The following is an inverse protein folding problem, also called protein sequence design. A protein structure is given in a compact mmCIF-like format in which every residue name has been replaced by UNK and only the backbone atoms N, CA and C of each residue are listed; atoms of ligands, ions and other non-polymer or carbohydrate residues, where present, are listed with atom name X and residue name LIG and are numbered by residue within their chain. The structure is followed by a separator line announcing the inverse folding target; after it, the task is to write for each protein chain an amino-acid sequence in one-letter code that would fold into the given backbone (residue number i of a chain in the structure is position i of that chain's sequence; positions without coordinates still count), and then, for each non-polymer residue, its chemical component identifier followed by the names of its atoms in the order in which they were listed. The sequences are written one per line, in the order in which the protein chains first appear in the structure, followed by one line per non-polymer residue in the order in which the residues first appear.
data_IF_825204911750
#
_entry.id   IF_825204911750
#
_cell.length_a   1.000
_cell.length_b   1.000
_cell.length_c   1.000
_cell.angle_alpha   90.00
_cell.angle_beta   90.00
_cell.angle_gamma   90.00
#
_symmetry.space_group_name_H-M   'P 1'
#
loop_
_entity.id
_entity.type
_entity.pdbx_description
1 polymer ?
#
# COMPACT_ATOMS: atom_id res chain seq x y z
N UNK A 1 -20.56 19.88 -7.32
CA UNK A 1 -20.32 18.50 -7.49
C UNK A 1 -19.37 18.00 -6.70
N UNK A 2 -19.40 17.83 -5.16
CA UNK A 2 -18.60 16.94 -3.96
C UNK A 2 -18.45 15.68 -4.68
N UNK A 3 -16.77 15.35 -5.66
CA UNK A 3 -16.66 14.41 -6.17
C UNK A 3 -16.50 12.85 -4.85
N UNK A 4 -17.30 12.25 -5.17
CA UNK A 4 -17.34 11.24 -4.49
C UNK A 4 -15.91 10.24 -4.06
N UNK A 5 -15.03 11.12 -3.15
CA UNK A 5 -13.90 10.08 -2.65
C UNK A 5 -14.12 9.12 -2.00
N UNK A 6 -15.19 8.88 -1.44
CA UNK A 6 -15.80 7.14 -0.94
C UNK A 6 -15.31 6.40 -1.64
N UNK A 7 -14.33 5.27 -1.63
CA UNK A 7 -13.33 4.39 -2.24
C UNK A 7 -12.39 4.90 -2.70
N UNK A 8 -11.48 5.62 -2.70
CA UNK A 8 -10.25 6.01 -2.85
C UNK A 8 -9.24 6.29 -1.80
N UNK A 9 -8.18 5.38 -1.36
CA UNK A 9 -7.30 5.25 -0.71
C UNK A 9 -5.83 4.96 -0.84
N UNK A 10 -4.76 6.16 -0.39
CA UNK A 10 -3.15 5.58 -0.46
C UNK A 10 -2.87 5.17 0.61
N UNK A 11 -2.32 3.76 0.38
CA UNK A 11 -1.26 3.51 2.02
C UNK A 11 -0.20 3.47 1.04
N UNK A 12 0.81 4.33 1.70
CA UNK A 12 2.15 4.45 1.66
C UNK A 12 2.75 3.61 2.59
N UNK A 13 3.74 2.82 2.04
CA UNK A 13 4.83 1.99 2.57
C UNK A 13 5.77 2.16 3.11
N UNK A 14 6.12 2.17 4.20
CA UNK A 14 7.76 2.61 5.09
C UNK A 14 8.84 1.68 5.26
N UNK A 15 9.74 1.37 5.38
CA UNK A 15 10.71 0.47 6.22
C UNK A 15 10.97 0.73 7.72
N UNK A 16 10.93 0.03 9.05
CA UNK A 16 10.91 0.75 10.02
C UNK A 16 11.79 2.16 10.20
N UNK A 17 12.49 2.02 9.30
CA UNK A 17 13.76 3.76 9.78
C UNK A 17 13.29 4.40 8.42
N UNK A 18 11.64 4.51 8.00
CA UNK A 18 10.74 5.98 7.68
C UNK A 18 11.36 5.90 6.26
N UNK A 19 12.10 5.02 5.42
CA UNK A 19 12.52 4.74 4.45
C UNK A 19 11.01 4.50 3.19
N UNK A 20 10.58 5.33 2.17
CA UNK A 20 9.67 5.36 1.06
C UNK A 20 10.22 4.05 0.59
N UNK A 21 9.40 2.79 0.49
CA UNK A 21 9.76 1.48 0.18
C UNK A 21 8.48 0.98 -1.12
N UNK A 22 7.37 1.37 -1.59
CA UNK A 22 5.99 1.92 -1.84
C UNK A 22 5.16 2.47 -1.46
N UNK A 23 4.08 2.33 -2.41
CA UNK A 23 3.17 2.60 -2.27
C UNK A 23 1.25 2.15 -2.98
N UNK A 24 0.26 1.55 -2.11
CA UNK A 24 -0.51 0.93 -2.35
C UNK A 24 -1.67 2.02 -2.66
N UNK A 25 -2.42 1.68 -4.20
CA UNK A 25 -3.61 2.75 -4.44
C UNK A 25 -4.85 2.26 -4.76
N UNK A 26 -5.76 2.90 -4.64
CA UNK A 26 -7.25 2.29 -5.31
C UNK A 26 -7.80 3.99 -5.69
N UNK A 27 -7.55 3.87 -7.12
CA UNK A 27 -7.85 5.29 -7.84
C UNK A 27 -9.22 5.52 -7.61
N UNK A 28 -10.13 4.33 -8.13
CA UNK A 28 -11.50 4.24 -8.20
C UNK A 28 -11.99 3.22 -6.89
N UNK A 29 -13.55 3.23 -6.27
CA UNK A 29 -14.11 2.28 -6.13
C UNK A 29 -14.40 1.20 -6.36
N UNK A 30 -14.59 1.10 -7.82
CA UNK A 30 -14.64 0.15 -8.86
C UNK A 30 -13.20 -0.49 -9.47
N UNK A 31 -12.15 0.24 -9.15
CA UNK A 31 -10.80 -0.33 -10.00
C UNK A 31 -10.28 -1.39 -8.79
N UNK A 32 -9.70 -2.33 -9.15
CA UNK A 32 -8.77 -3.15 -8.67
C UNK A 32 -7.44 -2.43 -7.72
N UNK A 33 -6.85 -2.63 -6.58
CA UNK A 33 -6.14 -1.79 -5.56
C UNK A 33 -4.73 -2.26 -6.93
N UNK A 34 -3.71 -1.25 -6.93
CA UNK A 34 -2.74 -1.50 -7.31
C UNK A 34 -1.72 -1.22 -6.48
N UNK A 35 -0.61 -1.68 -6.44
CA UNK A 35 0.85 -1.39 -6.29
C UNK A 35 1.48 -0.67 -6.64
N UNK A 36 2.43 0.90 -6.69
CA UNK A 36 3.48 1.17 -6.89
C UNK A 36 4.73 0.96 -6.06
N UNK A 37 5.79 0.16 -6.64
CA UNK A 37 7.03 -0.30 -6.04
C UNK A 37 7.90 1.29 -6.09
N UNK A 38 7.63 2.54 -6.69
CA UNK A 38 7.82 3.87 -6.63
C UNK A 38 8.87 3.58 -8.22
N UNK A 39 9.56 4.98 -8.36
CA UNK A 39 10.04 5.28 -9.68
C UNK A 39 11.22 4.53 -10.52
N UNK A 40 11.85 3.17 -9.54
CA UNK A 40 13.16 2.44 -9.88
C UNK A 40 12.29 0.97 -9.98
N UNK A 41 11.58 0.62 -9.51
CA UNK A 41 11.61 -1.31 -10.13
C UNK A 41 9.65 -1.21 -10.86
N UNK A 42 9.59 -0.80 -12.27
CA UNK A 42 8.55 -1.26 -13.38
C UNK A 42 7.51 -0.77 -13.45
N UNK A 43 6.43 -1.26 -13.89
CA UNK A 43 4.56 -0.16 -13.77
C UNK A 43 4.57 -1.12 -12.82
N UNK A 44 3.33 -0.45 -12.73
CA UNK A 44 1.93 -0.25 -11.35
C UNK A 44 1.06 -1.98 -11.69
N UNK A 45 1.79 -2.90 -10.62
CA UNK A 45 0.98 -4.26 -10.30
C UNK A 45 -0.07 -4.33 -9.43
N UNK A 46 -1.01 -5.15 -10.10
CA UNK A 46 -2.41 -5.28 -9.49
C UNK A 46 -1.74 -6.21 -8.37
N UNK A 47 -2.34 -5.02 -7.07
CA UNK A 47 -1.93 -5.47 -5.65
C UNK A 47 -2.98 -7.03 -5.47
N UNK A 48 -1.97 -8.23 -5.33
CA UNK A 48 -2.60 -9.66 -5.11
C UNK A 48 -3.30 -9.64 -3.67
N UNK A 49 -4.36 -10.54 -3.59
CA UNK A 49 -5.52 -10.66 -2.47
C UNK A 49 -4.63 -11.45 -1.61
N UNK A 50 -4.81 -11.52 0.05
CA UNK A 50 -4.54 -12.44 0.79
C UNK A 50 -4.40 -13.82 0.27
N UNK A 51 -5.92 -13.84 0.11
CA UNK A 51 -5.64 -15.48 -0.47
C UNK A 51 -4.42 -16.26 -1.39
N UNK A 52 -4.30 -15.45 -2.08
CA UNK A 52 -2.83 -15.01 -3.45
C UNK A 52 -1.61 -15.16 -2.98
N UNK A 53 -1.47 -14.07 -2.26
CA UNK A 53 -0.25 -13.74 -1.76
C UNK A 53 -0.76 -13.09 -0.05
N UNK A 54 -0.39 -14.42 1.08
CA UNK A 54 -0.65 -13.85 2.50
C UNK A 54 0.20 -12.89 2.97
N UNK A 55 1.64 -13.42 2.76
CA UNK A 55 2.77 -12.28 3.09
C UNK A 55 3.51 -11.10 1.98
N UNK A 56 3.23 -9.96 2.22
CA UNK A 56 3.68 -9.13 0.75
C UNK A 56 4.87 -9.21 1.41
N UNK A 57 5.94 -8.65 0.77
CA UNK A 57 7.49 -8.37 0.81
C UNK A 57 7.93 -7.77 -0.29
N UNK A 58 8.73 -6.63 0.00
CA UNK A 58 9.34 -5.63 -1.05
C UNK A 58 10.73 -5.69 -0.08
N UNK A 59 11.77 -5.19 -1.22
CA UNK A 59 12.66 -4.52 -0.77
C UNK A 59 13.11 -3.03 -0.25
N UNK A 60 13.96 -2.86 0.44
CA UNK A 60 13.66 -1.64 1.24
C UNK A 60 15.24 -1.07 0.06
N UNK A 61 15.06 -0.02 -0.74
CA UNK A 61 16.85 0.41 -1.15
C UNK A 61 17.81 1.29 -0.64
N UNK A 62 17.07 1.88 0.58
CA UNK A 62 17.46 2.79 1.35
C UNK A 62 18.67 1.65 3.03
N UNK A 63 17.86 1.04 2.94
CA UNK A 63 18.55 0.09 4.31
C UNK A 63 19.22 -1.37 3.51
N UNK A 64 18.65 -1.88 2.22
CA UNK A 64 19.26 -2.84 1.35
C UNK A 64 18.51 -4.34 2.10
N UNK A 65 17.74 -3.48 3.31
CA UNK A 65 17.05 -5.27 3.67
C UNK A 65 15.62 -5.52 3.01
N UNK A 66 15.14 -6.38 2.93
CA UNK A 66 13.90 -7.44 2.89
C UNK A 66 12.81 -6.45 4.03
N UNK A 67 11.96 -6.63 3.27
CA UNK A 67 10.71 -5.62 4.31
C UNK A 67 9.12 -6.12 4.16
N UNK A 68 8.59 -6.71 4.57
CA UNK A 68 7.08 -6.85 4.68
C UNK A 68 6.28 -7.04 5.91
N UNK A 69 5.12 -7.17 5.38
CA UNK A 69 3.79 -7.25 6.51
C UNK A 69 2.97 -8.06 5.89
N UNK A 70 2.08 -8.77 6.78
CA UNK A 70 0.88 -9.37 6.50
C UNK A 70 -0.04 -8.84 5.47
N UNK A 71 -0.60 -9.60 4.24
CA UNK A 71 -1.24 -8.83 3.06
C UNK A 71 -2.95 -8.53 3.75
N UNK A 72 -3.33 -9.09 4.75
CA UNK A 72 -4.04 -9.11 5.66
C UNK A 72 -3.87 -7.56 6.82
N UNK A 73 -2.68 -7.03 6.93
CA UNK A 73 -2.57 -6.00 7.94
C UNK A 73 -2.82 -4.86 6.91
N UNK A 74 -2.41 -4.61 5.70
CA UNK A 74 -1.95 -4.14 4.50
C UNK A 74 -3.46 -3.50 4.08
N UNK A 75 -4.61 -4.46 3.80
CA UNK A 75 -5.66 -4.83 3.07
C UNK A 75 -6.41 -3.72 4.85
N UNK A 76 -6.72 -4.39 5.89
CA UNK A 76 -6.85 -3.88 6.63
C UNK A 76 -6.39 -2.46 7.06
N UNK A 77 -5.42 -1.79 7.09
CA UNK A 77 -5.44 -0.89 6.92
C UNK A 77 -5.80 0.20 5.72
N UNK A 78 -5.77 -0.42 4.30
CA UNK A 78 -6.28 0.61 3.01
C UNK A 78 -7.67 0.37 3.66
N UNK A 79 -8.51 -0.44 3.90
CA UNK A 79 -9.90 -0.36 4.01
C UNK A 79 -10.43 0.86 5.24
N UNK A 80 -9.53 0.99 5.61
CA UNK A 80 -9.18 2.02 7.17
C UNK A 80 -9.59 3.33 6.44
N UNK A 81 -8.16 3.77 5.40
CA UNK A 81 -8.17 4.88 4.82
C UNK A 81 -9.01 5.16 3.85
N UNK A 82 -9.72 4.09 3.43
CA UNK A 82 -10.84 4.18 2.15
C UNK A 82 -11.99 4.86 3.27
N UNK A 83 -12.54 4.34 4.66
CA UNK A 83 -13.79 4.15 5.41
C UNK A 83 -13.40 5.77 5.65
N UNK A 84 -11.73 6.16 6.04
CA UNK A 84 -12.38 7.48 6.77
C UNK A 84 -12.26 8.57 5.60
N UNK A 85 -13.07 9.51 5.72
CA UNK A 85 -13.81 10.54 4.85
C UNK A 85 -12.75 11.45 5.29
N UNK A 86 -12.08 11.53 6.32
CA UNK A 86 -11.02 13.27 6.09
C UNK A 86 -9.71 12.83 5.35
N UNK A 87 -9.16 11.90 6.06
CA UNK A 87 -7.89 10.63 4.87
C UNK A 87 -7.53 9.95 4.09
N UNK A 88 -7.46 10.28 3.12
CA UNK A 88 -7.70 9.43 1.85
C UNK A 88 -6.41 9.12 1.66
N UNK A 89 -5.25 9.06 2.69
CA UNK A 89 -4.01 8.50 2.35
C UNK A 89 -3.47 8.45 3.87
N UNK A 90 -3.01 7.22 3.93
CA UNK A 90 -2.21 6.96 5.57
C UNK A 90 -0.66 6.16 5.32
N UNK A 91 0.17 6.08 5.91
CA UNK A 91 1.29 5.78 6.16
C UNK A 91 1.73 4.37 6.81
N UNK A 92 2.17 3.25 6.63
CA UNK A 92 2.11 2.46 7.37
C UNK A 92 3.90 1.68 7.58
N UNK A 93 4.44 1.48 8.61
CA UNK A 93 5.65 1.13 8.33
C UNK A 93 5.71 -0.33 8.46
N UNK A 94 6.17 -0.90 7.59
CA UNK A 94 6.74 -2.31 7.45
C UNK A 94 7.47 -2.85 8.34
N UNK A 95 7.76 -4.02 8.42
CA UNK A 95 8.26 -4.59 9.03
C UNK A 95 9.88 -5.42 8.47
N UNK A 96 11.03 -5.45 9.22
CA UNK A 96 12.06 -6.49 8.46
C UNK A 96 11.92 -7.83 8.23
N UNK A 97 11.89 -8.13 7.38
CA UNK A 97 11.72 -9.78 7.04
C UNK A 97 12.80 -10.49 7.28
#
# INVERSE_FOLDING_TARGET
MVGNQEGIGVLKLECPQRHPVGRILKEAPHQAVQYDPGAAVGPRRFWPDEDEQPQFSTHCRFCDKPVGEATAALQDKLAAVIADATETTATVPLQYR
#
